data_IF_162863969523
#
_entry.id   IF_162863969523
#
_cell.length_a   1.000
_cell.length_b   1.000
_cell.length_c   1.000
_cell.angle_alpha   90.00
_cell.angle_beta   90.00
_cell.angle_gamma   90.00
#
_symmetry.space_group_name_H-M   'P 1'
#
loop_
_entity.id
_entity.type
_entity.pdbx_description
1 polymer ?
#
# COMPACT_ATOMS: atom_id res chain seq x y z
N UNK A 1 -16.19 2.43 7.79
CA UNK A 1 -16.62 1.29 8.39
C UNK A 1 -15.57 0.86 9.41
N UNK A 2 -15.81 0.52 10.49
CA UNK A 2 -14.97 -0.02 11.72
C UNK A 2 -15.34 -1.62 11.77
N UNK A 3 -14.26 -2.21 11.43
CA UNK A 3 -14.26 -3.99 12.22
C UNK A 3 -13.91 -3.99 13.10
N UNK A 4 -14.76 -4.33 14.12
CA UNK A 4 -14.22 -5.34 15.08
C UNK A 4 -13.02 -6.18 15.37
N UNK A 5 -12.31 -6.22 16.55
CA UNK A 5 -11.13 -7.36 17.03
C UNK A 5 -11.84 -8.48 16.22
N UNK A 6 -12.86 -9.68 16.51
CA UNK A 6 -13.51 -10.19 15.84
C UNK A 6 -13.41 -10.71 14.48
N UNK A 7 -14.02 -9.86 13.46
CA UNK A 7 -13.98 -9.75 12.05
C UNK A 7 -13.25 -9.21 11.66
N UNK A 8 -11.92 -8.79 12.32
CA UNK A 8 -10.57 -8.70 11.63
C UNK A 8 -9.71 -10.04 11.66
N UNK A 9 -9.90 -10.70 12.98
CA UNK A 9 -9.71 -12.18 13.21
C UNK A 9 -10.25 -12.89 11.59
N UNK A 10 -11.64 -13.17 11.76
CA UNK A 10 -12.29 -13.75 10.46
C UNK A 10 -11.50 -13.29 8.95
N UNK A 11 -11.49 -11.99 9.05
CA UNK A 11 -10.48 -11.74 8.02
C UNK A 11 -9.26 -12.02 7.44
N UNK A 12 -8.71 -12.61 8.79
CA UNK A 12 -6.82 -13.00 8.81
C UNK A 12 -7.38 -14.26 8.31
N UNK A 13 -8.40 -15.22 8.58
CA UNK A 13 -8.70 -16.57 9.22
C UNK A 13 -9.03 -16.66 7.30
N UNK A 14 -9.99 -15.79 6.80
CA UNK A 14 -10.17 -16.26 5.45
C UNK A 14 -9.57 -16.06 4.37
N UNK A 15 -8.23 -14.63 4.42
CA UNK A 15 -7.14 -14.44 3.83
C UNK A 15 -6.26 -15.89 3.61
N UNK A 16 -6.01 -16.47 5.00
CA UNK A 16 -4.70 -17.37 4.83
C UNK A 16 -5.70 -18.91 3.67
N UNK A 17 -7.27 -18.44 4.49
CA UNK A 17 -7.78 -20.11 3.67
C UNK A 17 -8.11 -20.30 2.08
N UNK A 18 -9.03 -19.05 2.34
CA UNK A 18 -9.44 -18.74 0.87
C UNK A 18 -9.40 -17.66 0.02
N UNK A 19 -8.57 -17.11 0.05
CA UNK A 19 -8.10 -15.78 -0.54
C UNK A 19 -7.15 -16.80 -1.84
N UNK A 20 -8.14 -15.98 -3.41
CA UNK A 20 -7.54 -16.69 -4.60
C UNK A 20 -6.38 -15.59 -4.84
N UNK A 21 -6.23 -14.15 -4.80
CA UNK A 21 -5.08 -13.31 -4.47
C UNK A 21 -3.83 -13.91 -3.64
N UNK A 22 -4.57 -14.25 -2.45
CA UNK A 22 -3.21 -14.82 -1.73
C UNK A 22 -2.82 -16.16 -2.28
N UNK A 23 -3.75 -17.18 -2.52
CA UNK A 23 -2.67 -18.12 -3.36
C UNK A 23 -2.11 -18.24 -4.46
N UNK A 24 -2.42 -17.00 -5.60
CA UNK A 24 -1.93 -17.22 -6.74
C UNK A 24 -0.65 -15.72 -6.25
N UNK A 25 -0.49 -15.30 -5.50
CA UNK A 25 0.50 -13.87 -5.75
C UNK A 25 1.82 -14.29 -4.13
N UNK A 26 1.57 -15.21 -2.87
CA UNK A 26 2.10 -15.11 -1.66
C UNK A 26 3.33 -15.51 -2.55
N UNK A 27 3.41 -16.57 -2.55
CA UNK A 27 4.65 -17.45 -3.49
C UNK A 27 6.13 -16.55 -4.13
N UNK A 28 5.15 -15.45 -5.33
CA UNK A 28 6.45 -14.69 -5.96
C UNK A 28 6.41 -13.44 -5.34
N UNK A 29 5.84 -13.30 -4.04
CA UNK A 29 6.19 -12.28 -3.45
C UNK A 29 7.17 -12.17 -2.21
N UNK A 30 6.96 -13.92 -1.91
CA UNK A 30 8.06 -14.19 -1.07
C UNK A 30 9.76 -14.26 -1.53
N UNK A 31 9.45 -15.33 -3.00
CA UNK A 31 10.56 -15.12 -3.39
C UNK A 31 11.27 -13.83 -4.24
N UNK A 32 10.68 -13.26 -4.24
CA UNK A 32 11.24 -11.80 -4.95
C UNK A 32 11.65 -10.90 -3.55
N UNK A 33 11.19 -11.21 -2.53
CA UNK A 33 11.64 -10.51 -1.01
C UNK A 33 13.12 -11.26 -0.77
N UNK A 34 12.98 -12.56 -1.43
CA UNK A 34 14.19 -13.49 -0.85
C UNK A 34 15.60 -13.02 -1.92
N UNK A 35 15.09 -13.03 -2.81
CA UNK A 35 16.55 -12.50 -4.06
C UNK A 35 16.52 -10.84 -3.85
N UNK A 36 15.76 -9.81 -3.45
CA UNK A 36 15.69 -8.50 -3.08
C UNK A 36 16.74 -8.68 -1.82
N UNK A 37 16.31 -8.90 -0.85
CA UNK A 37 17.07 -8.98 0.47
C UNK A 37 19.02 -9.44 -0.10
N UNK A 38 19.40 -10.15 -1.12
CA UNK A 38 20.73 -10.52 -1.20
C UNK A 38 21.38 -9.31 -1.40
N UNK A 39 21.03 -8.43 -2.21
CA UNK A 39 21.49 -7.58 -3.19
C UNK A 39 21.37 -6.31 -2.28
N UNK A 40 19.99 -5.65 -1.34
CA UNK A 40 19.47 -4.65 -0.78
C UNK A 40 20.23 -4.92 0.95
N UNK A 41 21.71 -4.44 1.16
CA UNK A 41 22.29 -5.02 2.29
C UNK A 41 23.67 -3.77 2.05
N UNK A 42 23.61 -2.86 3.07
CA UNK A 42 24.62 -1.78 3.01
C UNK A 42 25.94 -2.25 2.61
N UNK A 43 26.51 -3.26 2.65
CA UNK A 43 28.00 -3.49 2.57
C UNK A 43 28.21 -4.10 0.46
N UNK A 44 26.70 -5.18 0.63
CA UNK A 44 26.46 -5.04 -0.98
C UNK A 44 26.58 -4.21 -1.83
N UNK A 45 25.34 -3.19 -1.31
CA UNK A 45 25.04 -1.99 -2.09
C UNK A 45 26.46 -1.31 -2.37
N UNK A 46 27.21 -0.91 -1.37
CA UNK A 46 28.56 -0.28 -1.19
C UNK A 46 29.56 -0.98 -2.17
N UNK A 47 29.92 -2.16 -3.20
CA UNK A 47 31.21 -2.69 -3.28
C UNK A 47 30.58 -2.87 -4.45
N UNK A 48 28.97 -3.16 -4.85
CA UNK A 48 28.41 -3.73 -6.08
C UNK A 48 29.35 -2.68 -7.65
N UNK A 49 29.79 -3.00 -8.60
CA UNK A 49 30.55 -2.10 -9.64
C UNK A 49 28.62 -1.40 -10.23
N UNK A 50 29.10 -0.28 -10.75
CA UNK A 50 28.08 0.88 -11.07
C UNK A 50 26.91 0.03 -11.91
N UNK A 51 27.46 -0.41 -12.74
CA UNK A 51 26.76 -0.87 -14.22
C UNK A 51 25.50 -2.12 -13.34
N UNK A 52 26.25 -2.76 -12.41
CA UNK A 52 25.79 -4.06 -11.75
C UNK A 52 24.64 -3.24 -10.75
N UNK A 53 24.93 -2.39 -9.99
CA UNK A 53 24.21 -1.38 -8.88
C UNK A 53 22.83 -1.16 -10.19
N UNK A 54 22.99 -0.27 -10.93
CA UNK A 54 22.12 0.37 -12.08
C UNK A 54 21.04 -0.96 -12.58
N UNK A 55 21.76 -1.41 -13.33
CA UNK A 55 20.56 -2.95 -13.41
C UNK A 55 19.96 -3.57 -12.79
N UNK A 56 20.41 -4.10 -11.25
CA UNK A 56 19.93 -4.61 -10.35
C UNK A 56 18.38 -3.47 -9.84
N UNK A 57 19.07 -2.66 -9.82
CA UNK A 57 18.14 -1.20 -9.13
C UNK A 57 16.76 -1.31 -10.27
N UNK A 58 17.69 -1.49 -11.84
CA UNK A 58 16.16 -1.28 -12.89
C UNK A 58 15.31 -1.85 -12.78
N UNK A 59 16.05 -3.76 -12.47
CA UNK A 59 14.97 -4.65 -12.73
C UNK A 59 13.88 -4.92 -11.54
N UNK A 60 14.57 -4.50 -10.61
CA UNK A 60 14.01 -4.23 -9.03
C UNK A 60 12.58 -2.94 -9.32
N UNK A 61 13.13 -1.93 -10.03
CA UNK A 61 11.83 -0.67 -9.86
C UNK A 61 10.67 -1.50 -10.64
N UNK A 62 11.13 -2.18 -12.45
CA UNK A 62 10.53 -2.01 -13.42
C UNK A 62 9.54 -3.95 -12.32
N UNK A 63 10.01 -4.21 -12.03
CA UNK A 63 8.83 -5.24 -11.47
C UNK A 63 8.21 -5.25 -9.67
N UNK A 64 8.62 -3.45 -9.38
CA UNK A 64 8.08 -3.86 -8.37
C UNK A 64 8.26 -4.02 -7.03
N UNK A 65 9.99 -4.37 -7.29
CA UNK A 65 9.56 -5.62 -5.90
C UNK A 65 9.56 -6.94 -5.57
N UNK A 66 8.92 -6.90 -6.85
CA UNK A 66 7.60 -8.23 -6.77
C UNK A 66 6.33 -7.86 -5.79
N UNK A 67 6.07 -6.57 -5.76
CA UNK A 67 5.47 -6.37 -4.46
C UNK A 67 4.17 -5.57 -5.59
N UNK A 68 4.24 -4.09 -6.10
CA UNK A 68 3.63 -3.24 -6.44
C UNK A 68 4.29 -2.34 -7.70
N UNK A 69 3.68 -2.22 -8.73
CA UNK A 69 3.88 -1.17 -9.70
C UNK A 69 4.54 0.23 -9.43
N UNK A 70 5.43 0.22 -9.73
CA UNK A 70 6.49 1.86 -9.72
C UNK A 70 5.72 2.59 -10.91
N UNK A 71 5.76 4.21 -10.87
CA UNK A 71 5.55 4.91 -11.60
C UNK A 71 7.17 5.24 -12.55
N UNK A 72 7.41 4.88 -13.48
CA UNK A 72 8.92 4.80 -14.36
C UNK A 72 8.82 6.02 -14.49
N UNK A 73 8.33 7.14 -14.23
CA UNK A 73 8.17 8.70 -14.79
C UNK A 73 10.10 8.80 -14.16
N UNK A 74 10.50 8.64 -12.78
CA UNK A 74 11.79 8.78 -12.41
C UNK A 74 12.98 7.65 -12.41
N UNK A 75 12.32 6.72 -12.71
CA UNK A 75 13.74 5.28 -12.40
C UNK A 75 15.12 6.18 -12.97
N UNK A 76 14.99 6.24 -14.18
CA UNK A 76 16.34 6.48 -14.33
C UNK A 76 17.25 7.69 -13.67
N UNK A 77 16.13 8.51 -13.37
CA UNK A 77 16.93 9.53 -12.67
C UNK A 77 17.55 9.14 -11.07
N UNK A 78 16.60 8.20 -10.49
CA UNK A 78 17.27 8.06 -9.20
C UNK A 78 18.30 7.57 -9.11
N UNK A 79 18.98 6.49 -10.09
CA UNK A 79 20.01 5.96 -9.86
C UNK A 79 20.83 6.50 -10.58
N UNK A 80 21.03 7.68 -11.66
CA UNK A 80 21.83 8.44 -12.26
C UNK A 80 23.10 8.78 -11.95
N UNK A 81 22.94 9.17 -10.50
CA UNK A 81 24.03 9.66 -9.29
C UNK A 81 24.23 8.16 -8.67
N UNK A 82 25.24 7.27 -8.70
CA UNK A 82 25.48 6.48 -8.16
C UNK A 82 26.00 6.33 -6.73
N UNK A 83 27.10 7.32 -6.78
CA UNK A 83 27.31 7.66 -5.28
C UNK A 83 26.31 8.08 -4.39
N UNK A 84 25.12 9.32 -5.14
CA UNK A 84 23.85 9.97 -4.40
C UNK A 84 23.51 8.90 -4.03
N UNK A 85 22.96 7.54 -4.79
CA UNK A 85 22.33 6.27 -4.56
C UNK A 85 22.59 5.61 -3.59
N UNK A 86 23.87 5.58 -3.46
CA UNK A 86 24.65 4.49 -2.82
C UNK A 86 24.79 4.99 -1.28
N UNK A 87 24.88 6.42 -1.11
CA UNK A 87 24.71 7.53 0.19
C UNK A 87 23.25 7.56 0.60
N UNK A 88 22.44 7.31 -0.41
CA UNK A 88 21.17 7.27 0.39
C UNK A 88 20.46 6.12 0.39
N UNK A 89 20.55 5.24 0.10
CA UNK A 89 19.96 3.73 0.29
C UNK A 89 20.82 3.34 1.76
N UNK A 90 22.14 3.33 2.23
CA UNK A 90 23.63 2.99 3.05
C UNK A 90 22.92 4.16 4.36
N UNK A 91 22.19 5.00 4.04
CA UNK A 91 21.66 6.01 5.44
C UNK A 91 20.02 5.54 6.03
N UNK A 92 19.57 5.38 4.64
CA UNK A 92 18.10 4.92 4.68
C UNK A 92 18.40 3.13 5.93
N UNK A 93 19.25 2.37 5.51
CA UNK A 93 19.23 1.06 5.69
C UNK A 93 20.54 0.78 7.55
N UNK A 94 20.69 2.32 7.77
CA UNK A 94 21.66 2.15 8.65
C UNK A 94 21.20 1.92 10.22
N UNK A 95 21.01 0.85 10.71
CA UNK A 95 20.01 0.54 12.36
C UNK A 95 20.65 1.21 13.24
N UNK A 96 22.01 2.42 13.32
CA UNK A 96 22.10 2.89 14.38
C UNK A 96 21.09 4.46 14.18
N UNK A 97 20.68 4.55 13.15
CA UNK A 97 20.50 6.00 13.36
C UNK A 97 18.61 5.52 14.14
N UNK A 98 18.22 6.22 14.62
CA UNK A 98 16.61 6.24 14.74
C UNK A 98 15.90 6.11 12.89
N UNK A 99 14.82 4.89 13.16
CA UNK A 99 14.23 4.69 11.47
C UNK A 99 13.28 6.18 11.21
N UNK A 100 12.51 6.57 12.29
CA UNK A 100 11.78 8.07 11.73
C UNK A 100 12.71 8.93 11.30
N UNK A 101 13.88 9.07 11.83
CA UNK A 101 15.37 10.09 11.22
C UNK A 101 15.53 9.63 10.16
N UNK A 102 15.94 8.45 9.85
CA UNK A 102 16.15 7.44 8.44
C UNK A 102 15.27 8.09 6.93
N UNK A 103 14.14 7.41 7.51
CA UNK A 103 13.24 7.59 6.58
C UNK A 103 12.74 9.14 6.35
N UNK A 104 13.00 9.94 6.85
CA UNK A 104 12.45 11.60 7.07
C UNK A 104 13.77 12.24 5.87
N UNK A 105 14.26 12.00 6.42
CA UNK A 105 15.73 12.37 5.74
C UNK A 105 15.94 12.01 4.39
N UNK A 106 15.51 10.67 4.12
CA UNK A 106 15.55 10.05 2.40
C UNK A 106 14.60 10.36 1.64
N UNK A 107 12.96 10.83 2.37
CA UNK A 107 12.14 11.35 1.62
C UNK A 107 12.06 12.84 1.51
N UNK A 108 12.24 13.43 2.41
CA UNK A 108 11.93 14.97 2.40
C UNK A 108 13.15 15.53 2.80
N UNK A 109 14.64 15.25 3.22
CA UNK A 109 15.58 15.79 3.96
C UNK A 109 17.11 15.80 2.94
N UNK A 110 17.72 15.38 3.88
CA UNK A 110 19.29 15.90 3.15
C UNK A 110 19.57 14.77 2.28
N UNK A 111 19.03 13.35 2.38
CA UNK A 111 19.47 12.13 1.18
C UNK A 111 18.58 11.91 0.67
N UNK A 112 17.73 13.18 0.22
CA UNK A 112 16.66 13.18 -0.87
C UNK A 112 17.30 13.19 -2.28
N UNK A 113 16.82 12.11 -3.16
CA UNK A 113 16.80 12.10 -4.90
C UNK A 113 15.47 11.93 -5.06
N UNK A 114 15.24 13.32 -6.37
CA UNK A 114 13.65 13.43 -6.89
C UNK A 114 13.21 11.91 -7.79
N UNK A 115 11.94 11.74 -7.15
CA UNK A 115 11.12 10.28 -7.02
C UNK A 115 11.32 9.00 -6.33
N UNK A 116 11.87 9.34 -5.36
CA UNK A 116 12.07 8.12 -4.00
C UNK A 116 10.80 9.44 -3.05
N UNK A 117 9.90 8.55 -3.09
CA UNK A 117 8.89 9.07 -2.21
C UNK A 117 9.01 7.25 -0.67
N UNK A 118 8.02 7.85 -0.10
CA UNK A 118 7.59 6.88 1.02
C UNK A 118 7.16 5.51 0.78
N UNK A 119 6.72 5.39 -0.80
CA UNK A 119 6.44 4.00 -1.19
C UNK A 119 8.02 2.88 -1.50
N UNK A 120 8.84 3.78 -2.12
CA UNK A 120 10.40 2.99 -2.70
C UNK A 120 11.24 3.06 -1.43
N UNK A 121 11.30 4.13 -0.50
CA UNK A 121 11.70 4.05 0.69
C UNK A 121 11.40 2.76 1.88
N UNK A 122 10.43 2.57 2.08
CA UNK A 122 9.71 1.58 3.21
C UNK A 122 10.05 0.45 2.01
N UNK A 123 10.16 0.06 1.29
CA UNK A 123 9.93 -0.86 0.00
C UNK A 123 11.92 -1.70 0.49
N UNK A 124 12.80 -0.71 0.02
CA UNK A 124 13.77 -1.15 0.46
C UNK A 124 13.78 -1.42 1.71
N UNK A 125 13.80 -0.54 2.50
CA UNK A 125 13.51 -1.13 4.47
C UNK A 125 12.76 -2.44 4.53
N UNK A 126 11.89 -2.82 3.42
CA UNK A 126 11.36 -4.13 3.94
C UNK A 126 11.93 -5.19 3.17
N UNK A 127 12.40 -4.94 2.31
CA UNK A 127 13.79 -6.23 1.42
C UNK A 127 14.78 -6.25 2.13
N UNK A 128 15.38 -4.75 2.86
CA UNK A 128 16.47 -5.09 3.55
C UNK A 128 16.69 -6.05 4.96
N UNK A 129 15.07 -6.21 5.81
CA UNK A 129 15.02 -6.65 6.76
C UNK A 129 12.91 -6.98 6.78
N UNK A 130 12.77 -7.96 6.52
CA UNK A 130 11.27 -8.28 6.31
C UNK A 130 10.51 -8.55 7.87
N UNK A 131 11.34 -9.07 8.98
CA UNK A 131 10.70 -9.27 9.96
C UNK A 131 10.47 -8.04 10.58
N UNK A 132 11.31 -6.90 10.23
CA UNK A 132 11.54 -5.94 11.08
C UNK A 132 10.21 -4.48 10.22
N UNK A 133 10.48 -4.34 8.73
CA UNK A 133 10.23 -3.57 8.37
C UNK A 133 8.82 -4.01 7.33
N UNK A 134 7.71 -2.60 7.37
CA UNK A 134 7.01 -2.90 6.51
C UNK A 134 7.09 -1.66 5.11
N UNK A 135 6.29 -2.30 4.18
CA UNK A 135 5.94 -1.41 3.25
C UNK A 135 5.11 -0.29 3.77
N UNK A 136 5.11 1.14 3.51
CA UNK A 136 4.22 2.36 3.30
C UNK A 136 3.90 3.32 2.19
N UNK A 137 2.72 2.61 1.52
CA UNK A 137 2.08 3.45 0.78
C UNK A 137 0.92 3.60 0.39
N UNK A 138 0.20 3.80 -0.63
CA UNK A 138 -0.99 4.13 -0.46
C UNK A 138 -2.51 2.82 0.04
N UNK A 139 -2.14 1.92 -1.08
CA UNK A 139 -2.69 0.77 -0.55
C UNK A 139 -2.51 0.08 0.42
N UNK A 140 -0.92 0.67 1.72
CA UNK A 140 -0.96 0.07 2.44
C UNK A 140 -2.30 1.25 3.61
N UNK A 141 -2.50 2.19 3.54
CA UNK A 141 -3.46 3.21 4.05
C UNK A 141 -4.64 2.99 3.77
N UNK A 142 -5.09 2.42 2.51
CA UNK A 142 -6.24 1.96 1.60
C UNK A 142 -6.92 0.69 2.30
N UNK A 143 -5.96 -0.28 2.47
CA UNK A 143 -5.99 -1.34 3.36
C UNK A 143 -6.17 -1.29 5.04
N UNK A 144 -5.89 -0.39 5.49
CA UNK A 144 -6.00 -0.40 6.86
C UNK A 144 -7.45 1.15 7.44
N UNK A 145 -7.35 1.76 6.55
CA UNK A 145 -8.66 2.60 6.28
C UNK A 145 -9.96 1.10 6.12
N UNK A 146 -9.75 0.32 5.32
CA UNK A 146 -11.11 -0.35 4.89
C UNK A 146 -11.07 -1.69 6.42
N UNK A 147 -10.27 -2.08 7.31
CA UNK A 147 -10.75 -2.12 8.39
C UNK A 147 -10.87 -1.11 9.62
N UNK A 148 -11.31 0.33 9.25
CA UNK A 148 -11.17 1.09 10.13
C UNK A 148 -9.93 1.91 11.02
N UNK A 149 -9.02 1.72 10.60
CA UNK A 149 -7.83 2.02 10.84
C UNK A 149 -6.94 3.16 10.67
N UNK A 150 -6.78 4.49 11.01
CA UNK A 150 -6.23 5.51 10.82
C UNK A 150 -4.95 5.79 11.90
N UNK A 151 -3.92 5.31 11.84
CA UNK A 151 -2.88 4.72 12.93
C UNK A 151 -2.13 6.17 13.38
N UNK A 152 -2.56 7.24 12.54
CA UNK A 152 -1.66 8.46 12.76
C UNK A 152 -2.39 9.80 12.44
N UNK A 153 -2.10 11.04 13.11
CA UNK A 153 -2.45 12.40 12.66
C UNK A 153 -1.85 12.66 11.26
N UNK A 154 -2.74 13.72 10.58
CA UNK A 154 -1.99 14.72 9.73
C UNK A 154 -0.98 15.28 10.28
N UNK A 155 -0.70 16.22 11.32
CA UNK A 155 -0.01 16.98 12.33
C UNK A 155 1.14 15.74 12.72
N UNK A 156 1.89 14.53 12.54
CA UNK A 156 2.57 13.63 12.73
C UNK A 156 3.62 14.02 11.94
N UNK A 157 5.07 13.74 12.25
CA UNK A 157 6.01 14.17 11.29
C UNK A 157 5.83 12.65 10.58
N UNK A 158 6.91 12.76 9.45
CA UNK A 158 6.58 11.24 8.70
C UNK A 158 7.57 10.52 9.42
N UNK A 159 8.15 10.36 9.92
CA UNK A 159 8.81 9.46 11.00
C UNK A 159 7.81 8.71 12.15
N UNK A 160 7.08 9.54 13.03
CA UNK A 160 5.89 9.30 13.71
C UNK A 160 5.23 8.48 12.64
N UNK A 161 4.55 9.05 11.23
CA UNK A 161 4.08 8.05 10.62
C UNK A 161 3.70 7.41 10.55
N UNK A 162 5.40 6.73 9.92
CA UNK A 162 5.99 5.16 9.42
C UNK A 162 5.46 4.36 10.77
N UNK A 163 6.28 4.96 12.43
CA UNK A 163 6.66 4.41 13.12
C UNK A 163 5.23 3.83 13.64
N UNK A 164 4.10 4.41 13.53
CA UNK A 164 2.56 4.50 13.72
C UNK A 164 2.12 3.47 13.13
N UNK A 165 2.28 2.88 11.70
CA UNK A 165 1.94 2.43 10.36
C UNK A 165 2.62 1.07 10.89
N UNK A 166 3.97 1.03 11.46
CA UNK A 166 4.56 -0.30 11.70
C UNK A 166 3.87 -1.12 13.05
N UNK A 167 3.73 -0.16 14.03
CA UNK A 167 2.64 -0.49 15.25
C UNK A 167 1.60 -0.91 15.08
N UNK A 168 0.55 -0.89 13.87
CA UNK A 168 -0.78 -1.19 13.53
C UNK A 168 -0.21 -2.44 13.08
N UNK A 169 0.69 -2.63 11.69
CA UNK A 169 0.84 -3.55 11.01
C UNK A 169 1.50 -5.09 11.89
N UNK A 170 2.13 -4.68 13.05
CA UNK A 170 2.08 -5.83 13.97
C UNK A 170 1.63 -5.88 14.71
N UNK A 171 0.48 -5.41 15.06
CA UNK A 171 -0.89 -5.23 15.58
C UNK A 171 -1.76 -6.94 14.78
N UNK A 172 -1.65 -6.05 13.67
CA UNK A 172 -2.83 -6.78 12.65
C UNK A 172 -2.01 -8.29 12.41
N UNK A 173 -0.81 -8.04 12.23
CA UNK A 173 -0.22 -10.08 12.22
C UNK A 173 -0.68 -10.63 13.34
N UNK A 174 -0.51 -9.96 14.76
CA UNK A 174 -0.49 -10.77 16.23
C UNK A 174 -1.71 -10.82 16.48
N UNK A 175 -2.56 -10.52 16.13
CA UNK A 175 -4.29 -11.04 16.14
C UNK A 175 -4.47 -12.70 15.56
N UNK A 176 -4.05 -13.03 14.93
CA UNK A 176 -3.98 -14.42 14.54
C UNK A 176 -2.59 -14.88 14.72
N UNK A 177 -2.19 -15.35 15.81
CA UNK A 177 -0.99 -15.49 16.33
C UNK A 177 -0.34 -17.05 15.37
N UNK A 178 -1.67 -18.03 15.76
CA UNK A 178 -1.87 -19.28 14.93
C UNK A 178 -1.63 -19.57 13.43
N UNK A 179 -1.74 -18.47 12.85
CA UNK A 179 -1.69 -18.31 11.18
C UNK A 179 0.01 -17.99 10.56
N UNK A 180 1.33 -17.98 11.45
CA UNK A 180 2.67 -17.47 10.88
C UNK A 180 2.52 -16.79 10.17
N UNK A 181 1.70 -15.55 9.99
CA UNK A 181 1.65 -14.81 9.08
C UNK A 181 3.23 -13.69 9.30
N UNK A 182 3.48 -13.31 8.51
CA UNK A 182 4.85 -12.25 7.76
C UNK A 182 4.25 -10.94 7.68
N UNK A 183 5.06 -9.68 7.72
CA UNK A 183 4.63 -8.65 7.33
C UNK A 183 4.41 -8.60 5.81
N UNK A 184 5.04 -9.31 4.82
CA UNK A 184 4.55 -9.50 3.59
C UNK A 184 3.48 -10.23 3.29
N UNK A 185 2.91 -11.33 4.52
CA UNK A 185 1.46 -11.62 3.79
C UNK A 185 0.38 -10.12 4.43
N UNK A 186 0.84 -10.05 5.68
CA UNK A 186 0.01 -8.59 6.05
C UNK A 186 -0.08 -7.59 4.87
N UNK A 187 0.92 -7.10 4.16
CA UNK A 187 1.12 -6.09 2.95
C UNK A 187 0.09 -7.10 1.75
N UNK A 188 0.55 -7.83 1.50
CA UNK A 188 -0.69 -8.55 0.52
C UNK A 188 -2.09 -8.47 0.75
N UNK A 189 -2.60 -9.10 2.49
CA UNK A 189 -3.92 -8.89 2.70
C UNK A 189 -4.57 -7.43 2.94
N UNK A 190 -3.62 -6.34 2.93
CA UNK A 190 -4.05 -4.78 2.99
C UNK A 190 -4.27 -4.55 1.34
N UNK A 191 -3.54 -4.96 -0.03
CA UNK A 191 -3.88 -4.97 -1.19
C UNK A 191 -5.31 -5.82 -1.47
N UNK A 192 -5.25 -7.01 -1.00
CA UNK A 192 -6.40 -8.12 -1.13
C UNK A 192 -7.46 -7.58 -1.05
N UNK A 193 -7.78 -6.57 0.05
CA UNK A 193 -9.05 -6.18 0.96
C UNK A 193 -8.94 -4.99 -0.01
N UNK A 194 -8.43 -3.76 -0.16
CA UNK A 194 -8.54 -2.77 -0.46
C UNK A 194 -8.49 -2.53 -2.43
N UNK A 195 -8.36 -3.85 -3.00
CA UNK A 195 -8.42 -3.56 -4.50
C UNK A 195 -8.83 -4.94 -5.31
N UNK A 196 -8.56 -5.67 -4.72
CA UNK A 196 -9.27 -7.05 -5.47
C UNK A 196 -10.50 -7.79 -5.06
N UNK A 197 -11.17 -8.13 -5.83
CA UNK A 197 -12.52 -8.75 -6.02
C UNK A 197 -12.83 -9.70 -4.89
N UNK A 198 -11.74 -10.35 -4.74
CA UNK A 198 -12.52 -11.70 -3.72
C UNK A 198 -12.17 -11.16 -2.51
N UNK A 199 -11.32 -10.14 -1.93
CA UNK A 199 -11.19 -9.30 -0.95
C UNK A 199 -11.92 -8.26 -0.67
N UNK A 200 -12.44 -7.93 -1.72
CA UNK A 200 -13.51 -6.50 -1.61
C UNK A 200 -14.86 -7.49 -1.19
N UNK A 201 -14.90 -8.55 -1.54
CA UNK A 201 -16.16 -9.51 -1.05
C UNK A 201 -16.26 -10.37 -0.18
N UNK A 202 -14.91 -10.40 0.35
CA UNK A 202 -14.42 -11.22 1.90
C UNK A 202 -15.28 -9.89 2.93
N UNK A 203 -15.01 -8.37 2.50
CA UNK A 203 -14.86 -7.37 3.68
C UNK A 203 -16.53 -7.08 3.83
N UNK A 204 -17.08 -7.29 2.62
CA UNK A 204 -18.57 -6.99 2.93
C UNK A 204 -19.25 -8.55 3.57
N UNK A 205 -19.04 -9.67 2.96
CA UNK A 205 -19.31 -10.63 4.02
C UNK A 205 -19.03 -10.86 5.74
N UNK A 206 -17.98 -10.50 5.87
CA UNK A 206 -17.45 -10.53 7.36
C UNK A 206 -17.87 -9.20 7.71
N UNK A 207 -18.48 -7.73 7.26
CA UNK A 207 -18.82 -6.85 7.96
C UNK A 207 -20.45 -6.93 8.43
N UNK A 208 -21.28 -7.76 7.67
CA UNK A 208 -22.41 -8.27 8.29
C UNK A 208 -23.14 -7.03 7.23
N UNK A 209 -22.42 -6.25 5.99
CA UNK A 209 -23.27 -5.28 5.48
C UNK A 209 -23.82 -6.36 4.21
N UNK A 210 -24.98 -6.48 4.38
CA UNK A 210 -26.03 -6.78 3.13
C UNK A 210 -25.85 -5.69 2.24
N UNK A 211 -25.03 -6.06 1.11
CA UNK A 211 -25.59 -5.87 -0.05
C UNK A 211 -25.48 -3.95 -0.49
N UNK A 212 -24.68 -3.51 0.54
CA UNK A 212 -24.37 -2.02 0.50
C UNK A 212 -23.45 -1.89 -1.18
N UNK A 213 -23.92 -1.15 -1.94
CA UNK A 213 -23.55 -1.02 -3.60
C UNK A 213 -22.31 0.10 -2.86
N UNK A 214 -21.27 -0.72 -2.45
CA UNK A 214 -19.73 -0.38 -2.22
C UNK A 214 -19.23 0.57 -3.45
N UNK A 215 -18.89 0.18 -4.72
CA UNK A 215 -18.17 0.25 -5.94
C UNK A 215 -19.46 2.09 -6.08
N UNK A 216 -20.51 1.91 -6.25
CA UNK A 216 -21.40 3.03 -6.81
C UNK A 216 -21.41 4.33 -6.50
N UNK A 217 -21.66 4.13 -5.03
CA UNK A 217 -21.54 4.93 -3.82
C UNK A 217 -20.10 6.05 -4.10
N UNK A 218 -19.23 5.18 -4.01
CA UNK A 218 -18.06 5.60 -4.27
C UNK A 218 -17.62 6.83 -5.70
N UNK A 219 -18.37 6.34 -6.88
CA UNK A 219 -18.84 6.47 -8.45
C UNK A 219 -19.75 7.78 -7.98
N UNK A 220 -20.62 7.92 -7.05
CA UNK A 220 -21.81 8.92 -7.15
C UNK A 220 -20.84 9.52 -6.25
N UNK A 221 -20.56 9.55 -5.03
CA UNK A 221 -20.08 10.33 -4.01
C UNK A 221 -18.63 11.44 -5.17
N UNK A 222 -17.86 10.84 -6.01
CA UNK A 222 -17.21 11.34 -6.40
C UNK A 222 -17.68 12.38 -7.82
N UNK A 223 -18.77 11.97 -8.07
CA UNK A 223 -19.47 12.56 -9.21
C UNK A 223 -20.59 14.34 -8.34
N UNK A 224 -20.94 13.66 -7.37
CA UNK A 224 -21.24 14.84 -6.47
C UNK A 224 -20.58 15.86 -6.61
N UNK A 225 -18.97 15.35 -5.90
CA UNK A 225 -17.83 16.28 -5.54
C UNK A 225 -17.28 16.92 -7.37
N UNK A 226 -17.43 16.31 -8.05
CA UNK A 226 -17.35 17.00 -9.66
C UNK A 226 -18.37 18.11 -9.95
N UNK A 227 -19.24 17.45 -9.55
CA UNK A 227 -20.70 18.62 -9.75
C UNK A 227 -20.97 20.28 -8.80
N UNK A 228 -20.00 19.67 -7.79
CA UNK A 228 -19.94 21.46 -7.01
C UNK A 228 -18.94 21.67 -8.07
N UNK A 229 -17.43 21.21 -8.48
CA UNK A 229 -16.81 21.88 -9.07
C UNK A 229 -17.50 22.23 -10.44
N UNK A 230 -18.25 21.51 -10.87
CA UNK A 230 -18.40 22.16 -12.62
C UNK A 230 -20.03 21.78 -12.62
N UNK A 231 -20.61 22.40 -13.18
CA UNK A 231 -21.94 22.90 -13.93
C UNK A 231 -22.97 21.88 -14.46
N UNK A 232 -21.88 20.49 -14.88
CA UNK A 232 -22.48 19.45 -15.69
C UNK A 232 -21.23 17.95 -15.80
N UNK A 233 -21.78 17.10 -15.04
CA UNK A 233 -21.19 15.90 -15.66
C UNK A 233 -21.65 14.86 -16.52
N UNK A 234 -21.29 13.95 -17.45
CA UNK A 234 -21.76 12.88 -17.76
C UNK A 234 -21.54 11.85 -17.90
N UNK A 235 -22.48 10.97 -17.62
CA UNK A 235 -22.19 9.56 -16.99
C UNK A 235 -21.85 8.66 -18.44
N UNK A 236 -20.53 7.69 -18.32
CA UNK A 236 -20.31 6.66 -20.03
C UNK A 236 -20.69 5.95 -19.29
N UNK A 237 -20.61 4.78 -20.34
CA UNK A 237 -19.97 2.82 -20.11
C UNK A 237 -21.41 2.49 -21.31
N UNK A 238 -20.92 1.34 -21.14
CA UNK A 238 -21.69 -0.30 -22.07
C UNK A 238 -23.16 -0.16 -21.76
N UNK A 239 -24.35 -0.36 -21.84
CA UNK A 239 -25.36 -0.60 -21.60
C UNK A 239 -25.30 -1.80 -20.24
N UNK A 240 -26.20 -1.49 -19.28
CA UNK A 240 -26.00 -2.38 -18.46
C UNK A 240 -25.30 -1.56 -17.25
N UNK A 241 -24.61 -1.08 -17.37
CA UNK A 241 -23.37 -0.49 -16.32
C UNK A 241 -23.69 0.65 -15.31
N UNK A 242 -25.39 0.29 -15.08
CA UNK A 242 -25.67 1.46 -14.25
C UNK A 242 -26.16 2.60 -14.17
N UNK A 243 -25.86 3.36 -15.16
CA UNK A 243 -25.77 4.82 -15.17
C UNK A 243 -26.94 5.54 -14.85
N UNK A 244 -28.02 5.01 -14.76
CA UNK A 244 -29.28 5.19 -14.57
C UNK A 244 -29.84 5.14 -13.03
N UNK A 245 -28.80 4.04 -12.26
CA UNK A 245 -28.48 4.12 -11.10
C UNK A 245 -28.23 5.32 -10.59
N UNK A 246 -26.92 5.49 -10.61
CA UNK A 246 -25.97 6.48 -10.25
C UNK A 246 -26.81 7.77 -10.35
N UNK A 247 -27.47 8.25 -11.96
CA UNK A 247 -28.01 9.53 -12.01
C UNK A 247 -29.31 9.26 -10.60
N UNK A 248 -30.04 8.09 -10.64
CA UNK A 248 -31.14 8.25 -9.58
C UNK A 248 -30.63 8.14 -8.09
N UNK A 249 -29.26 7.98 -7.72
CA UNK A 249 -28.45 8.21 -6.22
C UNK A 249 -27.82 10.14 -6.18
N UNK A 250 -27.60 10.23 -7.30
CA UNK A 250 -27.02 11.79 -7.50
C UNK A 250 -28.47 12.45 -7.13
N UNK A 251 -29.74 12.62 -7.96
CA UNK A 251 -30.70 13.27 -8.26
C UNK A 251 -31.13 13.16 -6.14
N UNK A 252 -30.92 12.17 -5.55
CA UNK A 252 -32.15 11.86 -4.28
C UNK A 252 -30.68 12.55 -2.94
N UNK A 253 -29.63 12.72 -3.23
CA UNK A 253 -29.02 13.41 -2.66
C UNK A 253 -28.81 15.28 -2.79
N UNK A 254 -29.26 15.78 -3.98
CA UNK A 254 -29.30 16.74 -4.56
C UNK A 254 -30.68 17.49 -3.77
N UNK A 255 -31.71 16.74 -4.33
CA UNK A 255 -33.29 17.11 -3.70
C UNK A 255 -33.73 16.37 -2.03
N UNK A 256 -33.39 15.84 -1.63
CA UNK A 256 -33.77 15.18 -0.79
C UNK A 256 -34.10 14.06 -1.12
N UNK A 257 -34.31 13.24 0.53
CA UNK A 257 -35.82 12.13 -0.02
C UNK A 257 -37.42 12.91 -0.38
N UNK A 258 -37.95 12.31 -0.97
CA UNK A 258 -39.56 12.78 -1.38
C UNK A 258 -39.69 11.56 -0.32
N UNK A 259 -41.00 11.32 0.21
CA UNK A 259 -41.15 10.35 0.90
C UNK A 259 -42.34 10.14 0.18
#
# INVERSE_FOLDING_TARGET
>A
MNLNDEQIRDLLNWFNTESETRKSMSGGRKEALIENSKWIQPDIINTLPDDELEKKYIEYYNSGGGKQALNRINRDKIIRNKQKFREMVSYLLDENIDIGTRLTDVVEGKYHIDGVGKGLATSFLMDFNPKKYCIWNEKTEKGLSVIGWDPYSKKDSLGDKYSNILKALYKLRDMAPGLNMELVDIDLLLHTISSENDGIEAVKRISGVKSLKFGREMEANTSILLLSNKSQIILYGPPGTGKTYNARIIAVKFIGEVD
#
